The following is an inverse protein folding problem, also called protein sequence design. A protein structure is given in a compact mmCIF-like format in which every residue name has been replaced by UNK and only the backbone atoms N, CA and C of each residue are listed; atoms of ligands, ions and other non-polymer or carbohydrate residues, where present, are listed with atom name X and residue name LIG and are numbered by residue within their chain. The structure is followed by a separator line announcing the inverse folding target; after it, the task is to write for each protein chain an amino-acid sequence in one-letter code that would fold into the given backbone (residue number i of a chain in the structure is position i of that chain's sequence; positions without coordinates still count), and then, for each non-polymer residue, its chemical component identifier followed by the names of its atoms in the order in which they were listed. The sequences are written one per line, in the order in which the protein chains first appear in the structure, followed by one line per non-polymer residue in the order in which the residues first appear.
data_IF_084389043135
#
_entry.id   IF_084389043135
#
_cell.length_a   1.000
_cell.length_b   1.000
_cell.length_c   1.000
_cell.angle_alpha   90.00
_cell.angle_beta   90.00
_cell.angle_gamma   90.00
#
_symmetry.space_group_name_H-M   'P 1'
#
loop_
_entity.id
_entity.type
_entity.pdbx_description
1 polymer ?
#
# COMPACT_ATOMS: atom_id res chain seq x y z
N UNK A 1 5.68 16.80 -1.15
CA UNK A 1 4.09 17.22 0.13
C UNK A 1 3.33 16.15 -0.70
N UNK A 2 2.73 15.59 -0.17
CA UNK A 2 2.35 14.42 -1.03
C UNK A 2 0.49 13.47 -0.15
N UNK A 3 0.55 14.77 0.93
CA UNK A 3 -0.59 14.59 1.82
C UNK A 3 -1.47 16.03 1.96
N UNK A 4 -2.70 15.18 2.03
CA UNK A 4 -3.58 16.65 1.76
C UNK A 4 -4.68 15.91 3.16
N UNK A 5 -4.93 17.10 4.22
CA UNK A 5 -5.90 16.58 5.29
C UNK A 5 -7.52 17.15 4.78
N UNK A 6 -8.11 16.37 4.90
CA UNK A 6 -9.82 16.80 4.35
C UNK A 6 -10.35 16.44 5.47
N UNK A 7 -11.73 17.42 5.15
CA UNK A 7 -13.06 16.73 6.17
C UNK A 7 -13.68 16.24 5.80
N UNK A 8 -13.52 15.76 4.11
CA UNK A 8 -14.74 15.05 3.37
C UNK A 8 -14.93 13.85 3.67
N UNK A 9 -16.17 13.10 3.91
CA UNK A 9 -16.15 11.72 3.71
C UNK A 9 -15.35 11.11 2.77
N UNK A 10 -15.20 9.88 2.84
CA UNK A 10 -14.61 8.74 2.56
C UNK A 10 -14.83 8.58 1.11
N UNK A 11 -16.12 8.29 1.55
CA UNK A 11 -17.34 8.10 -0.14
C UNK A 11 -17.01 9.50 -1.32
N UNK A 12 -17.08 10.14 -0.51
CA UNK A 12 -16.72 11.60 -1.34
C UNK A 12 -15.65 11.53 -1.77
N UNK A 13 -14.41 11.68 -1.37
CA UNK A 13 -13.04 11.18 -1.66
C UNK A 13 -12.44 10.30 -2.56
N UNK A 14 -13.65 8.89 -2.48
CA UNK A 14 -13.52 8.18 -3.78
C UNK A 14 -14.07 8.59 -5.00
N UNK A 15 -15.24 9.15 -4.80
CA UNK A 15 -16.02 9.84 -5.87
C UNK A 15 -14.76 10.83 -6.82
N UNK A 16 -14.61 11.45 -6.17
CA UNK A 16 -13.63 12.17 -6.92
C UNK A 16 -11.92 11.74 -7.36
N UNK A 17 -11.75 10.76 -6.90
CA UNK A 17 -10.35 9.76 -7.08
C UNK A 17 -10.82 9.08 -8.21
N UNK A 18 -11.93 8.42 -8.70
CA UNK A 18 -12.66 7.95 -9.93
C UNK A 18 -12.82 8.86 -10.81
N UNK A 19 -13.25 10.03 -10.80
CA UNK A 19 -13.91 11.12 -11.74
C UNK A 19 -12.47 11.33 -12.21
N UNK A 20 -11.77 11.65 -11.56
CA UNK A 20 -10.44 12.19 -11.79
C UNK A 20 -9.40 10.83 -12.75
N UNK A 21 -9.61 9.58 -12.27
CA UNK A 21 -9.20 8.87 -13.09
C UNK A 21 -10.01 8.54 -14.61
N UNK A 22 -11.23 8.66 -14.42
CA UNK A 22 -12.13 9.04 -15.65
C UNK A 22 -11.88 9.71 -16.85
N UNK A 23 -11.10 11.09 -15.95
CA UNK A 23 -11.03 11.95 -16.80
C UNK A 23 -9.70 11.63 -17.24
N UNK A 24 -8.55 11.12 -16.60
CA UNK A 24 -7.13 10.97 -17.37
C UNK A 24 -7.43 9.79 -18.39
N UNK A 25 -8.34 8.90 -18.28
CA UNK A 25 -8.30 7.67 -19.61
C UNK A 25 -9.24 8.23 -20.22
N UNK A 26 -9.92 9.47 -20.51
CA UNK A 26 -10.47 9.58 -21.39
C UNK A 26 -9.53 10.68 -22.42
N UNK A 27 -8.61 11.29 -21.47
CA UNK A 27 -7.55 12.58 -22.18
C UNK A 27 -6.35 11.17 -22.85
N UNK A 28 -6.06 10.33 -22.43
CA UNK A 28 -5.04 9.54 -22.93
C UNK A 28 -5.78 8.79 -24.37
N UNK A 29 -7.34 8.55 -23.82
CA UNK A 29 -7.97 7.72 -25.51
C UNK A 29 -7.79 8.64 -26.23
N UNK A 30 -8.26 9.93 -25.72
CA UNK A 30 -8.22 11.13 -26.69
C UNK A 30 -6.78 11.28 -27.55
N UNK A 31 -5.68 11.65 -26.73
CA UNK A 31 -4.77 11.47 -27.17
C UNK A 31 -4.48 10.77 -28.00
N UNK A 32 -4.79 9.18 -28.32
CA UNK A 32 -4.35 7.85 -28.44
C UNK A 32 -5.53 8.05 -29.87
N UNK A 33 -6.32 7.83 -29.68
CA UNK A 33 -7.35 8.13 -30.98
C UNK A 33 -6.68 9.17 -32.26
N UNK A 34 -6.32 10.55 -31.33
CA UNK A 34 -5.98 11.55 -32.01
C UNK A 34 -4.78 11.53 -33.36
N UNK A 35 -3.71 9.69 -32.51
CA UNK A 35 -2.90 9.45 -33.12
C UNK A 35 -2.95 8.54 -34.25
N UNK A 36 -3.90 7.97 -34.17
CA UNK A 36 -4.44 6.75 -35.20
C UNK A 36 -4.99 7.53 -36.45
N UNK A 37 -5.83 8.88 -36.18
CA UNK A 37 -6.21 9.59 -37.55
C UNK A 37 -5.17 9.80 -38.65
N UNK A 38 -3.88 9.54 -38.36
CA UNK A 38 -2.55 9.88 -39.29
C UNK A 38 -2.07 9.23 -40.28
N UNK A 39 -2.76 8.06 -40.25
CA UNK A 39 -2.05 6.90 -40.98
C UNK A 39 -3.10 6.18 -42.19
N UNK A 40 -4.37 7.06 -42.49
CA UNK A 40 -5.16 6.73 -43.27
C UNK A 40 -5.07 7.60 -44.87
N UNK A 41 -3.97 7.16 -45.28
CA UNK A 41 -3.91 8.04 -46.71
C UNK A 41 -2.35 7.35 -47.32
N UNK A 42 -3.03 6.26 -47.95
CA UNK A 42 -2.52 5.80 -49.40
C UNK A 42 -2.63 4.48 -49.35
N UNK A 43 -3.79 4.05 -49.93
CA UNK A 43 -4.10 2.77 -50.76
C UNK A 43 -3.11 2.65 -51.98
N UNK A 44 -2.79 1.37 -52.02
CA UNK A 44 -2.62 0.62 -53.31
C UNK A 44 -1.61 -0.45 -53.23
N UNK A 45 -2.39 -1.99 -53.48
CA UNK A 45 -1.81 -2.80 -54.68
C UNK A 45 -0.91 -4.16 -53.99
N UNK A 46 -1.25 -5.01 -54.06
CA UNK A 46 -1.01 -5.97 -54.87
C UNK A 46 -1.46 -7.43 -54.00
N UNK A 47 -1.76 -8.77 -54.85
CA UNK A 47 -2.19 -9.84 -54.43
C UNK A 47 -1.32 -11.00 -54.46
N UNK A 48 -1.30 -11.67 -53.79
CA UNK A 48 -0.77 -13.18 -53.72
C UNK A 48 0.02 -13.05 -54.19
N UNK A 49 0.42 -14.73 -53.34
CA UNK A 49 1.10 -16.27 -53.90
C UNK A 49 1.59 -17.05 -52.75
N UNK A 50 1.18 -17.98 -53.29
CA UNK A 50 1.36 -18.92 -51.74
C UNK A 50 2.66 -20.35 -52.06
N UNK A 51 3.15 -20.83 -50.84
CA UNK A 51 3.76 -22.03 -51.31
C UNK A 51 5.41 -21.24 -50.98
N UNK A 52 5.69 -22.38 -49.70
CA UNK A 52 6.68 -23.73 -49.95
C UNK A 52 7.75 -23.78 -48.34
N UNK A 53 7.52 -25.06 -48.34
CA UNK A 53 8.47 -25.80 -47.23
C UNK A 53 9.71 -25.43 -46.60
N UNK A 54 9.98 -25.39 -45.51
CA UNK A 54 10.97 -25.74 -45.13
C UNK A 54 12.07 -26.95 -45.26
N UNK A 55 13.55 -26.64 -45.60
CA UNK A 55 14.27 -27.94 -45.18
C UNK A 55 15.53 -27.02 -43.79
N UNK A 56 15.54 -28.57 -43.13
CA UNK A 56 16.55 -28.98 -42.02
C UNK A 56 18.03 -28.98 -42.78
N UNK A 57 19.25 -28.79 -42.04
CA UNK A 57 20.56 -29.44 -41.92
C UNK A 57 21.49 -28.03 -42.32
N UNK A 58 22.71 -27.68 -41.42
CA UNK A 58 23.26 -28.61 -40.65
C UNK A 58 25.00 -27.40 -40.69
N UNK A 59 25.61 -27.43 -39.76
CA UNK A 59 26.80 -27.31 -39.29
C UNK A 59 27.64 -25.88 -38.80
N UNK A 60 28.58 -25.74 -37.51
CA UNK A 60 29.43 -25.35 -37.54
C UNK A 60 29.68 -23.86 -36.71
N UNK A 61 29.47 -23.87 -35.15
CA UNK A 61 30.40 -23.41 -34.70
C UNK A 61 31.28 -22.50 -35.09
N UNK A 62 31.34 -20.99 -34.23
CA UNK A 62 32.53 -20.61 -34.15
C UNK A 62 32.66 -20.20 -32.50
N UNK A 63 33.10 -20.33 -31.87
CA UNK A 63 33.45 -19.46 -30.38
C UNK A 63 34.56 -18.63 -30.61
N UNK A 64 34.22 -17.32 -29.85
CA UNK A 64 34.78 -16.86 -29.80
C UNK A 64 35.05 -16.00 -28.29
N UNK A 65 35.17 -16.83 -27.64
CA UNK A 65 35.29 -16.09 -25.77
C UNK A 65 35.74 -15.17 -25.38
N UNK A 66 35.09 -13.52 -25.02
CA UNK A 66 35.92 -12.75 -24.39
C UNK A 66 35.20 -11.84 -23.98
N UNK A 67 35.76 -12.45 -22.31
CA UNK A 67 35.11 -10.88 -20.76
C UNK A 67 34.22 -9.67 -21.47
N UNK A 68 33.10 -10.02 -20.82
CA UNK A 68 33.04 -8.93 -19.67
C UNK A 68 31.98 -9.41 -18.86
N UNK A 69 32.05 -9.75 -17.94
CA UNK A 69 31.04 -10.21 -16.74
C UNK A 69 30.62 -8.44 -16.34
N UNK A 70 29.39 -8.01 -17.18
CA UNK A 70 28.65 -7.11 -16.42
C UNK A 70 27.09 -7.79 -16.12
N UNK A 71 26.90 -8.27 -15.12
CA UNK A 71 25.45 -8.78 -14.23
C UNK A 71 24.92 -7.60 -14.76
N UNK A 72 24.19 -7.62 -16.18
CA UNK A 72 23.05 -6.55 -15.94
C UNK A 72 21.85 -7.11 -14.79
N UNK A 73 21.65 -6.15 -13.73
CA UNK A 73 20.60 -6.68 -12.92
C UNK A 73 19.44 -6.22 -13.97
N UNK A 74 18.94 -8.10 -14.07
CA UNK A 74 17.21 -8.34 -14.54
C UNK A 74 16.54 -7.11 -13.48
N UNK A 75 15.80 -6.31 -14.23
CA UNK A 75 14.96 -5.51 -13.38
C UNK A 75 13.86 -6.41 -13.05
N UNK A 76 13.47 -6.70 -11.22
CA UNK A 76 12.48 -7.48 -11.30
C UNK A 76 11.28 -7.41 -12.14
N UNK A 77 10.85 -8.75 -12.72
CA UNK A 77 9.73 -8.96 -13.91
C UNK A 77 8.76 -8.61 -12.99
N UNK A 78 8.22 -7.68 -12.76
CA UNK A 78 6.81 -6.95 -11.87
C UNK A 78 5.62 -7.95 -12.48
N UNK A 79 5.59 -8.82 -11.18
CA UNK A 79 4.63 -10.12 -11.33
C UNK A 79 3.10 -8.78 -11.67
N UNK A 80 2.46 -9.27 -12.62
CA UNK A 80 1.12 -8.64 -12.99
C UNK A 80 0.60 -8.93 -11.40
N UNK A 81 -0.45 -7.51 -10.94
CA UNK A 81 -1.54 -7.37 -9.58
C UNK A 81 -1.92 -8.75 -9.59
N UNK A 82 -2.32 -9.16 -8.49
CA UNK A 82 -3.17 -10.33 -8.62
C UNK A 82 -4.56 -9.88 -8.98
N UNK A 83 -5.26 -11.68 -9.01
CA UNK A 83 -6.22 -11.48 -9.43
C UNK A 83 -7.32 -10.90 -8.81
N UNK A 84 -7.02 -11.06 -8.06
CA UNK A 84 -8.36 -10.48 -6.64
C UNK A 84 -7.96 -9.22 -6.63
N UNK A 85 -7.07 -8.37 -6.63
CA UNK A 85 -6.90 -7.10 -6.91
C UNK A 85 -7.52 -6.39 -8.09
N UNK A 86 -7.30 -6.75 -8.93
CA UNK A 86 -8.12 -6.67 -10.50
C UNK A 86 -9.38 -6.43 -10.10
N UNK A 87 -10.05 -7.85 -9.97
CA UNK A 87 -11.59 -8.00 -9.30
C UNK A 87 -12.18 -6.66 -8.38
N UNK A 88 -11.28 -6.88 -7.57
CA UNK A 88 -11.86 -5.73 -6.26
C UNK A 88 -11.71 -4.40 -7.39
N UNK A 89 -10.38 -4.03 -7.80
CA UNK A 89 -10.13 -2.69 -8.56
C UNK A 89 -11.59 -2.65 -9.51
N UNK A 90 -11.88 -3.34 -10.37
CA UNK A 90 -12.92 -3.13 -11.28
C UNK A 90 -14.29 -3.10 -10.30
N UNK A 91 -14.55 -3.87 -9.36
CA UNK A 91 -15.61 -3.20 -8.38
C UNK A 91 -16.10 -2.37 -7.93
N UNK A 92 -14.73 -2.14 -7.38
CA UNK A 92 -14.85 -0.37 -7.04
C UNK A 92 -14.85 0.90 -8.26
N UNK A 93 -14.49 0.77 -9.15
CA UNK A 93 -14.29 1.28 -10.28
C UNK A 93 -15.90 1.62 -10.98
N UNK A 94 -16.49 0.51 -10.58
CA UNK A 94 -18.14 0.44 -11.16
C UNK A 94 -19.10 0.65 -10.42
N UNK A 95 -18.77 1.11 -9.27
CA UNK A 95 -19.56 1.63 -8.41
C UNK A 95 -20.50 3.09 -8.59
N UNK A 96 -21.61 3.05 -8.62
CA UNK A 96 -21.92 4.57 -8.85
C UNK A 96 -21.70 5.69 -8.17
N UNK A 97 -21.99 6.33 -8.83
CA UNK A 97 -21.31 7.81 -8.19
C UNK A 97 -22.34 8.39 -7.40
N UNK A 98 -22.18 9.04 -5.93
CA UNK A 98 -22.99 8.63 -4.61
C UNK A 98 -23.86 10.14 -4.80
N UNK A 99 -25.07 10.23 -5.23
CA UNK A 99 -26.02 11.31 -5.83
C UNK A 99 -25.90 12.00 -4.02
N UNK A 100 -25.50 11.80 -2.98
CA UNK A 100 -25.70 12.85 -1.42
C UNK A 100 -24.68 12.71 -0.69
N UNK A 101 -24.30 13.53 -0.18
CA UNK A 101 -22.83 13.51 1.01
C UNK A 101 -23.25 13.88 2.17
N UNK A 102 -23.56 12.69 2.82
CA UNK A 102 -23.42 12.91 4.31
C UNK A 102 -22.29 13.01 5.40
N UNK A 103 -22.48 14.16 5.82
CA UNK A 103 -21.19 14.98 6.71
C UNK A 103 -21.65 14.37 8.58
N UNK A 104 -23.05 13.78 8.43
CA UNK A 104 -22.68 13.28 9.82
C UNK A 104 -22.52 12.21 10.26
N UNK A 105 -21.61 12.83 11.36
CA UNK A 105 -21.23 11.14 12.49
C UNK A 105 -21.76 10.07 12.38
N UNK A 106 -20.95 9.14 11.61
CA UNK A 106 -21.84 7.70 12.24
C UNK A 106 -21.78 7.02 13.07
N UNK A 107 -23.18 6.57 13.40
CA UNK A 107 -23.33 6.18 14.78
C UNK A 107 -22.87 5.10 15.75
N UNK A 108 -22.18 4.39 15.21
CA UNK A 108 -21.23 3.39 15.20
C UNK A 108 -19.71 4.05 15.38
N UNK A 109 -19.29 5.69 14.67
CA UNK A 109 -18.22 6.31 14.85
C UNK A 109 -16.85 5.98 16.44
N UNK A 110 -18.58 6.11 17.54
CA UNK A 110 -17.60 6.54 19.19
C UNK A 110 -17.84 4.88 19.21
N UNK A 111 -16.97 4.51 19.78
CA UNK A 111 -16.66 2.70 20.61
C UNK A 111 -16.97 3.14 21.84
N UNK A 112 -17.50 1.81 22.50
CA UNK A 112 -18.26 1.84 23.88
C UNK A 112 -16.79 2.21 24.50
N UNK A 113 -15.78 1.86 24.55
CA UNK A 113 -14.48 2.05 24.83
C UNK A 113 -14.49 3.36 25.52
N UNK A 114 -14.93 4.70 24.40
CA UNK A 114 -14.86 6.11 24.66
C UNK A 114 -16.04 6.62 25.56
N UNK A 115 -17.31 5.85 25.39
CA UNK A 115 -18.30 6.11 26.29
C UNK A 115 -17.89 5.66 27.60
N UNK A 116 -17.35 4.34 27.87
CA UNK A 116 -17.09 3.82 29.66
C UNK A 116 -15.78 4.70 29.61
N UNK A 117 -15.78 5.83 29.19
CA UNK A 117 -14.07 6.76 29.61
C UNK A 117 -12.85 5.62 29.33
N UNK A 118 -12.41 4.85 28.95
CA UNK A 118 -11.57 4.02 28.97
C UNK A 118 -10.19 4.28 28.39
N UNK A 119 -8.92 4.95 28.87
CA UNK A 119 -8.07 5.46 28.24
C UNK A 119 -7.01 4.38 27.70
N UNK A 120 -6.28 4.83 26.50
CA UNK A 120 -5.62 3.94 26.04
C UNK A 120 -4.70 2.87 26.81
N UNK A 121 -4.53 4.11 27.83
CA UNK A 121 -3.79 3.27 28.81
C UNK A 121 -4.53 3.52 29.97
N UNK A 122 -4.64 2.53 31.06
CA UNK A 122 -5.28 2.41 32.67
C UNK A 122 -4.44 3.20 33.43
N UNK A 123 -4.57 3.73 34.10
CA UNK A 123 -3.39 4.13 35.08
C UNK A 123 -2.95 2.90 35.70
N UNK A 124 -2.22 2.83 35.97
CA UNK A 124 -1.29 1.51 36.64
C UNK A 124 -1.34 1.19 38.09
N UNK A 125 -2.13 0.27 38.12
CA UNK A 125 -3.15 -0.02 39.55
C UNK A 125 -1.72 -0.60 40.62
N UNK A 126 -1.10 0.05 40.50
CA UNK A 126 0.57 0.06 41.63
C UNK A 126 1.48 0.61 41.55
N UNK A 127 2.75 0.83 41.86
CA UNK A 127 4.10 2.04 41.84
C UNK A 127 4.82 0.23 41.57
N UNK A 128 5.93 0.34 40.53
CA UNK A 128 6.39 -0.69 39.85
C UNK A 128 6.07 -1.92 39.42
N UNK A 129 4.88 -2.00 39.14
CA UNK A 129 3.68 -2.80 38.20
C UNK A 129 4.58 -3.15 36.63
N UNK A 130 5.57 -3.09 36.47
CA UNK A 130 6.63 -3.61 35.43
C UNK A 130 7.04 -4.83 36.40
N UNK A 131 8.29 -5.66 35.16
CA UNK A 131 8.85 -6.62 35.81
C UNK A 131 10.13 -6.09 36.64
N UNK A 132 10.05 -6.22 37.50
CA UNK A 132 11.36 -6.13 38.48
C UNK A 132 12.56 -5.73 37.95
N UNK A 133 13.19 -5.36 38.10
CA UNK A 133 14.63 -4.59 37.66
C UNK A 133 15.37 -6.13 37.96
N UNK A 134 15.83 -6.41 36.49
CA UNK A 134 16.64 -7.47 36.14
C UNK A 134 17.79 -8.21 37.68
N UNK A 135 18.04 -9.06 38.34
CA UNK A 135 18.80 -9.32 39.13
C UNK A 135 20.16 -8.87 38.72
N UNK A 136 20.60 -7.96 39.27
CA UNK A 136 21.99 -7.40 39.32
C UNK A 136 23.13 -8.24 40.19
N UNK A 137 24.24 -8.73 39.93
CA UNK A 137 25.46 -9.56 40.80
C UNK A 137 25.89 -8.62 41.75
N UNK A 138 25.67 -6.99 41.59
CA UNK A 138 26.35 -6.16 42.62
C UNK A 138 24.74 -6.11 43.52
N UNK A 139 24.49 -6.21 44.88
CA UNK A 139 23.70 -5.36 45.82
C UNK A 139 22.71 -6.49 46.38
N UNK A 140 23.18 -7.55 47.75
CA UNK A 140 22.48 -8.60 47.98
C UNK A 140 21.78 -7.60 49.42
N UNK A 141 21.09 -6.17 49.28
CA UNK A 141 20.87 -5.57 50.44
C UNK A 141 19.79 -6.03 50.29
N UNK A 142 19.10 -6.10 51.53
CA UNK A 142 17.54 -6.24 52.11
C UNK A 142 16.87 -4.89 51.50
N UNK A 143 15.93 -4.41 50.99
CA UNK A 143 15.15 -3.31 51.15
C UNK A 143 13.82 -3.94 52.01
N UNK A 144 14.60 -3.70 53.33
CA UNK A 144 13.47 -3.74 54.75
C UNK A 144 12.32 -2.47 54.35
N UNK A 145 11.31 -3.13 54.65
CA UNK A 145 10.20 -2.02 54.59
C UNK A 145 10.87 -0.76 55.97
N UNK A 146 10.55 0.10 55.47
CA UNK A 146 10.52 1.13 56.88
C UNK A 146 9.85 1.00 57.61
N UNK A 147 10.82 0.57 58.81
CA UNK A 147 10.49 0.82 60.35
C UNK A 147 9.89 2.00 61.06
N UNK A 148 8.54 2.05 61.20
CA UNK A 148 7.38 2.95 62.15
C UNK A 148 8.72 3.51 63.13
N UNK A 149 8.85 5.13 62.59
CA UNK A 149 9.17 6.10 63.79
C UNK A 149 8.64 5.90 65.11
N UNK A 150 9.04 5.47 66.61
CA UNK A 150 8.37 5.43 67.42
C UNK A 150 8.37 6.84 68.06
N UNK A 151 7.23 7.61 68.17
CA UNK A 151 7.29 9.04 69.13
C UNK A 151 8.00 8.56 70.65
N UNK A 152 8.81 9.56 70.72
CA UNK A 152 9.38 9.62 72.12
C UNK A 152 8.57 10.91 72.48
N UNK A 153 8.05 10.56 73.61
CA UNK A 153 7.81 11.38 74.86
C UNK A 153 8.24 11.73 75.46
N UNK A 154 8.38 13.30 75.62
CA UNK A 154 9.54 13.76 76.88
C UNK A 154 8.55 14.55 77.81
N UNK A 155 9.16 14.22 78.59
CA UNK A 155 8.67 14.48 80.71
C UNK A 155 8.66 16.35 80.51
#
# INVERSE_FOLDING_TARGET
MSSIKTDAPVSFIWDVICAWKRKHEAEVAAAAAASVSKVEDISADNEEQQEKLCPLADGANCETKSDSKKKRRKSPKKHPRSEEFIRVMNALMAKPENPKVCFEEHPEANPPSRADGLVRYQRNPQPYWGPKARPSKKGMEEIALPASKKLKSSE
#
